data_IF_242237451907
#
_entry.id   IF_242237451907
#
_cell.length_a   1.000
_cell.length_b   1.000
_cell.length_c   1.000
_cell.angle_alpha   90.00
_cell.angle_beta   90.00
_cell.angle_gamma   90.00
#
_symmetry.space_group_name_H-M   'P 1'
#
loop_
_entity.id
_entity.type
_entity.pdbx_description
1 polymer ?
#
# COMPACT_ATOMS: atom_id res chain seq x y z
N UNK A 1 -5.31 4.56 -2.82
CA UNK A 1 -4.32 4.33 -1.64
C UNK A 1 -3.85 3.20 -1.16
N UNK A 2 -4.80 2.64 0.03
CA UNK A 2 -4.78 1.64 0.66
C UNK A 2 -4.72 0.23 -0.11
N UNK A 3 -5.61 0.11 -1.20
CA UNK A 3 -5.49 -1.11 -2.81
C UNK A 3 -4.24 -1.47 -2.87
N UNK A 4 -3.21 -0.35 -3.04
CA UNK A 4 -1.97 -0.42 -3.99
C UNK A 4 -1.32 -0.64 -2.98
N UNK A 5 -0.80 -0.16 -1.72
CA UNK A 5 -0.44 -0.90 -0.64
C UNK A 5 -0.50 -2.41 -0.68
N UNK A 6 -1.42 -2.89 -0.60
CA UNK A 6 -1.68 -4.25 -0.28
C UNK A 6 -1.37 -4.59 -1.56
N UNK A 7 -1.95 -4.22 -2.55
CA UNK A 7 -1.56 -5.14 -4.43
C UNK A 7 0.26 -5.24 -3.70
N UNK A 8 0.97 -3.95 -3.78
CA UNK A 8 2.45 -4.83 -3.19
C UNK A 8 2.71 -5.28 -2.29
N UNK A 9 2.00 -5.14 -1.02
CA UNK A 9 2.40 -6.34 0.10
C UNK A 9 2.63 -7.37 -0.93
N UNK A 10 1.31 -8.13 -1.55
CA UNK A 10 1.26 -9.43 -1.65
C UNK A 10 2.32 -9.69 -2.64
N UNK A 11 2.11 -8.83 -4.07
CA UNK A 11 3.39 -9.30 -4.89
C UNK A 11 4.60 -9.34 -4.58
N UNK A 12 4.82 -8.66 -3.25
CA UNK A 12 6.48 -8.67 -2.95
C UNK A 12 6.63 -10.31 -1.74
N UNK A 13 5.23 -10.66 -1.26
CA UNK A 13 5.22 -11.81 -0.16
C UNK A 13 4.59 -12.93 -1.14
N UNK A 14 4.09 -12.90 -1.98
CA UNK A 14 3.57 -14.15 -3.30
C UNK A 14 3.96 -13.71 -4.54
N UNK A 15 5.25 -13.48 -5.14
CA UNK A 15 5.11 -13.14 -6.45
C UNK A 15 4.43 -14.18 -7.70
N UNK A 16 3.85 -15.07 -7.51
CA UNK A 16 3.68 -16.18 -8.42
C UNK A 16 2.23 -16.02 -8.11
N UNK A 17 1.77 -15.61 -7.07
CA UNK A 17 -0.09 -15.22 -6.93
C UNK A 17 -0.85 -14.43 -7.45
N UNK A 18 -1.94 -13.94 -8.01
CA UNK A 18 -2.63 -13.76 -8.53
C UNK A 18 -3.10 -12.66 -7.31
N UNK A 19 -3.14 -10.72 -6.99
CA UNK A 19 -3.14 -10.31 -5.80
C UNK A 19 -5.12 -10.52 -5.72
N UNK A 20 -4.79 -10.70 -4.63
CA UNK A 20 -6.65 -9.99 -4.25
C UNK A 20 -7.04 -8.94 -3.87
N UNK A 21 -7.84 -8.70 -4.11
CA UNK A 21 -8.31 -7.30 -4.24
C UNK A 21 -9.18 -6.72 -2.99
N UNK A 22 -8.38 -5.55 -2.57
CA UNK A 22 -9.20 -4.99 -1.09
C UNK A 22 -10.18 -4.72 -1.35
N UNK A 23 -11.27 -4.81 -0.87
CA UNK A 23 -12.52 -4.34 -0.65
C UNK A 23 -12.63 -2.58 -0.29
N UNK A 24 -13.79 -2.45 -0.89
CA UNK A 24 -13.69 -0.74 -0.60
C UNK A 24 -14.75 -0.62 0.80
N UNK A 25 -14.19 -0.40 2.05
CA UNK A 25 -15.15 -0.50 2.85
C UNK A 25 -15.83 0.93 3.75
N UNK A 26 -15.48 1.87 2.32
CA UNK A 26 -16.16 2.92 2.75
C UNK A 26 -15.47 4.22 2.99
N UNK A 27 -15.74 5.45 3.55
CA UNK A 27 -15.09 6.86 3.54
C UNK A 27 -14.74 6.59 4.98
N UNK A 28 -15.13 6.21 6.20
CA UNK A 28 -14.71 6.08 7.55
C UNK A 28 -13.76 4.90 8.01
N UNK A 29 -13.66 3.91 6.92
CA UNK A 29 -12.60 2.95 7.25
C UNK A 29 -11.72 3.32 6.06
N UNK A 30 -11.01 4.12 5.41
CA UNK A 30 -10.15 4.69 4.66
C UNK A 30 -8.67 4.68 4.97
N UNK A 31 -9.25 5.85 6.30
CA UNK A 31 -7.65 5.21 7.12
C UNK A 31 -7.06 4.46 7.95
N UNK A 32 -8.19 3.17 8.38
CA UNK A 32 -7.53 1.95 8.99
C UNK A 32 -7.06 1.03 7.99
N UNK A 33 -7.77 1.21 7.03
CA UNK A 33 -7.33 0.22 5.70
C UNK A 33 -5.76 0.75 4.67
N UNK A 34 -5.71 2.26 5.19
CA UNK A 34 -4.39 2.94 4.82
C UNK A 34 -3.44 2.15 5.48
N UNK A 35 -3.62 2.43 7.14
CA UNK A 35 -2.83 1.96 7.83
C UNK A 35 -2.36 0.21 8.16
N UNK A 36 -3.19 -0.26 7.73
CA UNK A 36 -2.94 -1.97 7.49
C UNK A 36 -1.70 -2.36 6.59
N UNK A 37 -2.45 -1.42 5.74
CA UNK A 37 -2.26 -1.77 4.03
C UNK A 37 -0.63 -1.65 3.91
N UNK A 38 0.02 -0.61 4.40
CA UNK A 38 1.36 0.16 5.03
C UNK A 38 1.77 -0.58 5.80
N UNK A 39 1.46 -1.27 6.86
CA UNK A 39 2.20 -1.77 8.18
C UNK A 39 2.60 -3.32 7.13
N UNK A 40 1.72 -3.67 6.97
CA UNK A 40 1.81 -4.80 5.70
C UNK A 40 2.88 -5.10 4.68
N UNK A 41 3.00 -4.17 3.71
CA UNK A 41 3.90 -3.22 3.01
C UNK A 41 5.42 -3.34 3.54
N UNK A 42 5.20 -2.38 4.72
CA UNK A 42 6.60 -2.62 5.30
C UNK A 42 7.27 -4.18 6.03
N UNK A 43 5.93 -4.32 6.45
CA UNK A 43 7.03 -6.01 6.74
C UNK A 43 7.76 -7.09 5.71
N UNK A 44 6.97 -6.62 3.98
CA UNK A 44 8.20 -7.69 3.64
C UNK A 44 8.94 -6.29 2.59
N UNK A 45 9.12 -5.53 2.55
CA UNK A 45 10.35 -4.50 1.97
C UNK A 45 11.42 -4.96 2.72
N UNK A 46 12.47 -5.47 1.11
CA UNK A 46 14.01 -5.96 1.41
C UNK A 46 14.55 -5.24 1.35
N UNK A 47 14.79 -3.87 0.90
CA UNK A 47 15.60 -2.87 0.75
C UNK A 47 15.29 -1.46 0.81
N UNK A 48 16.18 -0.15 0.44
CA UNK A 48 16.18 0.56 0.41
C UNK A 48 14.89 1.68 -1.15
N UNK A 49 15.49 1.30 -1.81
CA UNK A 49 15.21 0.89 -3.28
C UNK A 49 13.45 1.11 -3.03
N UNK A 50 12.65 -0.03 -2.54
CA UNK A 50 11.20 -0.98 -2.52
C UNK A 50 10.85 0.18 -1.45
N UNK A 51 11.30 0.48 -0.50
CA UNK A 51 11.09 1.55 0.46
C UNK A 51 11.06 3.16 0.20
N UNK A 52 11.75 3.34 -0.71
CA UNK A 52 11.73 4.68 -1.69
C UNK A 52 10.64 5.00 -2.73
N UNK A 53 10.59 3.44 -3.27
CA UNK A 53 9.47 3.46 -4.61
C UNK A 53 8.15 3.83 -3.12
N UNK A 54 7.61 2.88 -2.28
CA UNK A 54 6.64 3.07 -1.78
C UNK A 54 6.49 4.32 -1.00
N UNK A 55 7.03 5.09 -0.55
CA UNK A 55 7.45 6.73 -0.20
C UNK A 55 7.20 7.54 -1.54
N UNK A 56 7.36 7.31 -2.64
CA UNK A 56 7.22 8.24 -3.83
C UNK A 56 5.77 7.94 -4.49
N UNK A 57 4.74 6.55 -3.75
CA UNK A 57 3.18 6.57 -4.04
C UNK A 57 2.58 7.38 -2.78
N UNK A 58 3.11 7.30 -1.99
CA UNK A 58 2.11 7.74 -0.94
C UNK A 58 2.82 9.71 -0.85
N UNK A 59 3.49 10.13 -1.44
CA UNK A 59 3.47 11.50 -1.76
C UNK A 59 3.09 11.67 -2.85
N UNK A 60 2.83 11.23 -3.78
CA UNK A 60 2.15 11.77 -5.09
C UNK A 60 0.90 11.76 -4.44
N UNK A 61 0.21 10.39 -3.65
CA UNK A 61 -1.52 10.72 -2.75
C UNK A 61 -1.52 11.67 -2.16
N UNK A 62 -0.71 12.29 -1.27
CA UNK A 62 -0.43 13.73 -0.82
C UNK A 62 -0.66 14.80 -1.58
N UNK A 63 -0.07 15.09 -2.68
CA UNK A 63 -0.19 15.99 -3.57
C UNK A 63 -1.49 16.06 -4.07
N UNK A 64 -1.92 14.77 -4.37
CA UNK A 64 -3.56 14.91 -5.23
C UNK A 64 -4.50 14.93 -3.98
N UNK A 65 -4.93 14.91 -2.68
CA UNK A 65 -5.48 15.19 -1.81
C UNK A 65 -5.05 16.78 -1.05
N UNK A 66 -3.90 17.09 -1.50
CA UNK A 66 -3.96 18.79 -1.06
C UNK A 66 -3.22 18.62 -0.09
N UNK A 67 -2.80 17.63 0.71
CA UNK A 67 -1.86 17.68 2.18
C UNK A 67 -0.61 17.20 2.04
#
# INVERSE_FOLDING_TARGET
MARELARRAQLLESPAEDPRVMPDAGMFAAADQVTVAAHDLALVLRGEGELASALALVAEAQQRAGV
#
